data_IF_352423479453
#
_entry.id   IF_352423479453
#
_cell.length_a   1.000
_cell.length_b   1.000
_cell.length_c   1.000
_cell.angle_alpha   90.00
_cell.angle_beta   90.00
_cell.angle_gamma   90.00
#
_symmetry.space_group_name_H-M   'P 1'
#
loop_
_entity.id
_entity.type
_entity.pdbx_description
1 polymer ?
#
# COMPACT_ATOMS: atom_id res chain seq x y z
N UNK A 1 -2.46 -51.39 -7.79
CA UNK A 1 -3.24 -50.31 -8.61
C UNK A 1 -1.87 -48.67 -8.00
N UNK A 2 -1.66 -48.83 -9.13
CA UNK A 2 -0.39 -47.71 -8.52
C UNK A 2 -1.19 -46.37 -9.05
N UNK A 3 -1.15 -45.24 -7.53
CA UNK A 3 -1.92 -44.03 -7.71
C UNK A 3 -0.36 -43.32 -8.55
N UNK A 4 -0.52 -42.68 -9.83
CA UNK A 4 0.18 -42.11 -10.46
C UNK A 4 -0.29 -40.08 -9.54
N UNK A 5 0.69 -39.79 -8.43
CA UNK A 5 1.01 -38.51 -7.84
C UNK A 5 1.30 -37.49 -9.16
N UNK A 6 0.13 -37.72 -9.95
CA UNK A 6 0.40 -36.74 -11.20
C UNK A 6 1.14 -35.12 -10.36
N UNK A 7 2.05 -34.54 -10.17
CA UNK A 7 2.83 -33.55 -9.93
C UNK A 7 2.37 -32.32 -10.33
N UNK A 8 0.96 -32.03 -9.48
CA UNK A 8 0.58 -30.47 -10.64
C UNK A 8 0.95 -29.48 -10.43
N UNK A 9 2.23 -29.24 -11.09
CA UNK A 9 2.39 -27.75 -10.98
C UNK A 9 1.61 -26.44 -11.46
N UNK A 10 1.74 -25.78 -10.40
CA UNK A 10 0.43 -24.66 -10.58
C UNK A 10 1.44 -23.54 -11.42
N UNK A 11 1.23 -23.51 -12.98
CA UNK A 11 1.69 -22.81 -13.42
C UNK A 11 1.33 -20.90 -12.74
N UNK A 12 2.21 -20.66 -12.10
CA UNK A 12 1.57 -18.72 -11.63
C UNK A 12 2.03 -18.24 -12.94
N UNK A 13 1.29 -17.58 -13.48
CA UNK A 13 0.39 -16.83 -14.52
C UNK A 13 1.65 -15.96 -13.85
N UNK A 14 2.25 -14.83 -14.47
CA UNK A 14 2.52 -14.03 -13.72
C UNK A 14 1.05 -12.62 -13.85
N UNK A 15 0.91 -12.59 -12.62
CA UNK A 15 -0.20 -11.28 -12.75
C UNK A 15 -0.22 -10.14 -13.73
N UNK A 16 -0.71 -9.96 -15.16
CA UNK A 16 -0.45 -8.77 -15.79
C UNK A 16 -0.65 -7.63 -15.40
N UNK A 17 -1.81 -7.24 -14.45
CA UNK A 17 -1.92 -5.99 -13.37
C UNK A 17 -2.15 -6.05 -11.70
N UNK A 18 -0.99 -5.72 -11.47
CA UNK A 18 -0.95 -5.72 -9.61
C UNK A 18 -1.33 -4.63 -9.62
N UNK A 19 -2.41 -4.28 -8.31
CA UNK A 19 -2.76 -3.16 -8.08
C UNK A 19 -1.76 -2.89 -6.58
N UNK A 20 -1.66 -1.81 -6.33
CA UNK A 20 -0.97 -1.22 -5.28
C UNK A 20 -1.19 -0.34 -4.73
N UNK A 21 -1.98 -0.51 -3.18
CA UNK A 21 -2.68 0.05 -2.25
C UNK A 21 -1.73 1.26 -1.92
N UNK A 22 -1.04 2.01 -1.71
CA UNK A 22 -0.01 2.61 -0.62
C UNK A 22 -1.03 3.40 0.47
N UNK A 23 -1.03 3.41 1.41
CA UNK A 23 -1.67 3.71 2.94
C UNK A 23 -0.09 4.56 3.69
N UNK A 24 -0.64 5.82 3.02
CA UNK A 24 0.56 6.56 4.22
C UNK A 24 -0.32 7.38 5.67
N UNK A 25 0.65 7.15 7.01
CA UNK A 25 0.01 7.81 8.44
C UNK A 25 1.11 9.07 8.13
N UNK A 26 1.37 10.13 8.04
CA UNK A 26 1.91 11.40 8.98
C UNK A 26 1.92 11.95 9.66
N UNK A 27 2.70 12.25 10.84
CA UNK A 27 2.29 13.52 11.76
C UNK A 27 3.00 14.82 11.92
N UNK A 28 2.66 15.59 11.07
CA UNK A 28 4.33 16.27 10.61
C UNK A 28 4.35 17.27 11.62
N UNK A 29 3.50 17.49 13.07
CA UNK A 29 4.35 18.05 13.69
C UNK A 29 5.60 17.71 14.57
N UNK A 30 5.79 16.01 14.31
CA UNK A 30 6.81 15.42 15.26
C UNK A 30 7.68 14.99 13.49
N UNK A 31 7.82 15.89 12.54
CA UNK A 31 8.45 14.82 11.18
C UNK A 31 8.39 13.43 11.18
N UNK A 32 7.29 12.77 11.27
CA UNK A 32 7.49 11.33 11.61
C UNK A 32 6.53 11.03 10.51
N UNK A 33 6.56 9.91 9.83
CA UNK A 33 6.03 8.81 9.02
C UNK A 33 5.75 7.38 9.42
N UNK A 34 4.11 6.84 8.55
CA UNK A 34 4.52 5.66 8.99
C UNK A 34 3.84 5.32 7.40
N UNK A 35 4.22 4.21 7.13
CA UNK A 35 3.00 3.61 5.58
C UNK A 35 3.34 2.21 5.73
N UNK A 36 1.99 2.00 4.92
CA UNK A 36 2.17 0.36 4.55
C UNK A 36 1.72 0.10 3.00
N UNK A 37 2.22 -1.03 2.56
CA UNK A 37 2.10 -0.95 1.05
C UNK A 37 1.07 -2.39 1.01
N UNK A 38 0.10 -2.74 0.14
CA UNK A 38 -0.75 -3.90 -0.01
C UNK A 38 -0.10 -4.10 -1.64
N UNK A 39 0.24 -5.39 -2.32
CA UNK A 39 0.22 -5.22 -3.66
C UNK A 39 -1.19 -6.97 -3.63
N UNK A 40 -1.95 -6.84 -4.34
CA UNK A 40 -3.35 -7.82 -4.93
C UNK A 40 -2.96 -8.24 -5.97
N UNK A 41 -3.68 -8.73 -6.32
CA UNK A 41 -3.69 -9.82 -8.00
C UNK A 41 -4.59 -8.33 -8.52
N UNK A 42 -5.15 -8.80 -9.75
CA UNK A 42 -6.01 -7.96 -10.55
C UNK A 42 -7.01 -7.30 -10.86
N UNK A 43 -7.96 -8.88 -9.63
CA UNK A 43 -8.89 -8.52 -9.32
C UNK A 43 -9.47 -8.13 -7.66
N UNK A 44 -8.10 -7.36 -7.22
CA UNK A 44 -7.82 -7.01 -6.03
C UNK A 44 -8.36 -8.19 -4.69
N UNK A 45 -8.64 -9.23 -5.04
CA UNK A 45 -9.07 -10.43 -3.86
C UNK A 45 -8.33 -11.39 -2.91
N UNK A 46 -6.93 -10.98 -4.03
CA UNK A 46 -5.86 -12.06 -3.36
C UNK A 46 -4.72 -11.10 -2.81
N UNK A 47 -4.34 -11.14 -1.75
CA UNK A 47 -3.56 -10.29 -1.08
C UNK A 47 -2.07 -11.33 -1.33
N UNK A 48 -0.84 -10.56 -2.53
CA UNK A 48 -0.17 -11.39 -3.17
C UNK A 48 1.29 -10.79 -2.33
N UNK A 49 1.04 -9.61 -1.60
CA UNK A 49 2.29 -9.05 -0.60
C UNK A 49 2.12 -8.26 -0.07
N UNK A 50 2.35 -7.91 1.04
CA UNK A 50 2.73 -6.38 2.09
C UNK A 50 3.72 -6.04 2.25
N UNK A 51 4.24 -4.65 2.67
CA UNK A 51 5.38 -4.27 3.40
C UNK A 51 5.06 -3.31 4.97
N UNK A 52 5.32 -2.94 5.62
CA UNK A 52 5.59 -1.50 6.42
C UNK A 52 6.71 -0.95 6.56
N UNK A 53 6.66 0.24 6.74
CA UNK A 53 8.05 0.90 7.43
C UNK A 53 7.29 2.06 8.33
N UNK A 54 7.82 1.81 9.77
CA UNK A 54 7.51 2.49 10.69
C UNK A 54 9.03 3.69 10.77
N UNK A 55 8.53 4.64 11.12
CA UNK A 55 9.58 5.61 11.42
C UNK A 55 10.20 6.38 10.45
N UNK A 56 9.34 6.53 9.54
CA UNK A 56 10.41 7.29 8.31
C UNK A 56 10.54 9.21 8.25
N UNK A 57 11.36 9.56 8.12
CA UNK A 57 11.43 11.30 8.05
C UNK A 57 10.59 11.54 7.45
N UNK A 58 9.80 12.55 7.00
CA UNK A 58 9.04 13.54 6.01
C UNK A 58 9.87 14.45 5.18
N UNK A 59 11.15 14.42 5.54
CA UNK A 59 11.84 15.65 4.57
C UNK A 59 12.78 14.33 4.00
N UNK A 60 12.72 13.03 3.90
CA UNK A 60 13.59 12.33 3.24
C UNK A 60 12.04 11.81 2.06
N UNK A 61 11.10 12.20 2.05
CA UNK A 61 9.89 12.23 1.06
C UNK A 61 10.43 12.77 -0.56
N UNK A 62 9.78 11.99 -1.43
CA UNK A 62 9.84 12.85 -2.32
C UNK A 62 8.66 13.84 -1.76
N UNK A 63 9.17 15.39 -2.92
CA UNK A 63 8.75 16.92 -2.75
C UNK A 63 7.13 16.98 -3.09
N UNK A 64 7.23 15.78 -4.45
CA UNK A 64 5.75 15.39 -4.70
C UNK A 64 4.61 14.60 -3.81
N UNK A 65 5.25 13.58 -2.79
CA UNK A 65 4.39 12.85 -2.10
C UNK A 65 4.34 13.84 -1.13
N UNK A 66 5.41 14.37 -0.29
CA UNK A 66 4.46 15.75 0.86
C UNK A 66 3.12 16.19 0.59
N UNK A 67 3.66 17.03 -1.05
CA UNK A 67 2.72 17.98 -1.18
C UNK A 67 1.05 16.83 -1.58
N UNK A 68 0.96 15.92 -2.06
CA UNK A 68 -0.05 14.57 -2.03
C UNK A 68 -0.82 14.65 -0.29
N UNK A 69 0.49 14.50 0.57
CA UNK A 69 0.10 14.49 1.79
C UNK A 69 -0.82 15.38 2.61
N UNK A 70 -0.32 16.50 2.19
CA UNK A 70 -0.48 18.15 2.21
C UNK A 70 -2.05 18.24 2.04
N UNK A 71 -2.44 18.05 0.94
CA UNK A 71 -3.61 18.31 0.21
C UNK A 71 -4.46 16.97 1.07
N UNK A 72 -4.61 15.67 1.03
CA UNK A 72 -5.01 14.96 1.79
C UNK A 72 -5.56 15.26 2.98
N UNK A 73 -4.88 15.83 3.91
CA UNK A 73 -4.57 16.81 5.20
C UNK A 73 -5.87 17.67 5.50
N UNK A 74 -5.42 18.56 4.50
CA UNK A 74 -6.33 19.82 4.44
C UNK A 74 -7.60 19.47 3.61
N UNK A 75 -8.42 18.37 3.02
CA UNK A 75 -9.49 18.12 2.37
C UNK A 75 -9.98 17.52 3.87
N UNK A 76 -9.44 16.30 4.77
CA UNK A 76 -9.94 15.78 6.00
C UNK A 76 -10.17 16.74 6.88
N UNK A 77 -9.32 17.85 7.41
CA UNK A 77 -9.64 18.84 8.17
C UNK A 77 -10.74 20.06 7.80
N UNK A 78 -10.47 20.28 6.35
CA UNK A 78 -11.54 20.81 5.85
C UNK A 78 -13.50 20.07 6.08
N UNK A 79 -13.35 18.92 6.06
CA UNK A 79 -14.48 18.17 6.44
C UNK A 79 -14.93 18.25 7.88
N UNK A 80 -14.28 18.37 9.01
CA UNK A 80 -14.34 18.42 10.50
C UNK A 80 -15.02 19.86 10.38
N UNK A 81 -15.09 20.30 10.22
CA UNK A 81 -15.15 21.79 10.42
C UNK A 81 -16.74 22.05 9.43
N UNK A 82 -17.39 20.91 9.44
CA UNK A 82 -18.89 20.64 8.95
C UNK A 82 -19.80 19.94 10.10
N UNK A 83 -19.43 19.63 11.12
CA UNK A 83 -20.25 18.74 11.97
C UNK A 83 -20.06 20.08 13.27
#
# INVERSE_FOLDING_TARGET
MSYSSDWYQQQLVNPEVIEITLKIGAIPSENHGQWWIELRDASGDCLLGQWSSYGFDLRHLPAELVKLIDLVQTQLDGSMETF
#
